data_IF_505305649646
#
_entry.id   IF_505305649646
#
_cell.length_a   1.000
_cell.length_b   1.000
_cell.length_c   1.000
_cell.angle_alpha   90.00
_cell.angle_beta   90.00
_cell.angle_gamma   90.00
#
_symmetry.space_group_name_H-M   'P 1'
#
loop_
_entity.id
_entity.type
_entity.pdbx_description
1 polymer ?
#
# COMPACT_ATOMS: atom_id res chain seq x y z
N UNK A 1 -18.47 35.59 16.30
CA UNK A 1 -19.96 35.57 15.25
C UNK A 1 -19.64 34.44 14.24
N UNK A 2 -20.22 33.71 14.25
CA UNK A 2 -20.73 32.57 13.40
C UNK A 2 -21.79 32.92 12.21
N UNK A 3 -20.96 33.09 10.93
CA UNK A 3 -21.38 33.25 10.38
C UNK A 3 -21.99 32.17 9.24
N UNK A 4 -23.40 31.60 9.62
CA UNK A 4 -23.68 30.59 9.04
C UNK A 4 -24.24 30.35 7.86
N UNK A 5 -23.00 30.42 6.88
CA UNK A 5 -23.40 30.94 5.10
C UNK A 5 -24.35 29.66 5.24
N UNK A 6 -25.27 30.05 4.32
CA UNK A 6 -26.75 29.26 3.44
C UNK A 6 -26.26 28.85 2.35
N UNK A 7 -26.60 27.92 1.51
CA UNK A 7 -26.52 28.04 0.11
C UNK A 7 -25.43 27.90 -0.92
N UNK A 8 -25.57 28.46 -1.82
CA UNK A 8 -24.42 29.06 -2.69
C UNK A 8 -23.27 29.41 -1.90
N UNK A 9 -23.37 30.21 -1.00
CA UNK A 9 -21.94 30.40 -0.31
C UNK A 9 -21.32 29.20 0.38
N UNK A 10 -22.03 28.66 0.92
CA UNK A 10 -21.62 27.85 1.76
C UNK A 10 -20.61 26.56 0.38
N UNK A 11 -21.48 26.42 -1.05
CA UNK A 11 -20.71 25.67 -1.65
C UNK A 11 -19.36 26.14 -2.48
N UNK A 12 -19.72 27.32 -2.65
CA UNK A 12 -18.51 28.28 -3.13
C UNK A 12 -17.27 28.27 -2.00
N UNK A 13 -17.78 28.27 -0.49
CA UNK A 13 -16.21 28.02 1.04
C UNK A 13 -16.33 26.45 0.72
N UNK A 14 -17.04 25.34 0.48
CA UNK A 14 -16.06 23.95 0.57
C UNK A 14 -15.77 23.82 -0.45
N UNK A 15 -15.71 24.49 -1.70
CA UNK A 15 -14.66 24.59 -2.95
C UNK A 15 -13.50 25.05 -2.53
N UNK A 16 -13.79 25.90 -2.19
CA UNK A 16 -12.46 26.90 -1.44
C UNK A 16 -11.58 25.92 -0.34
N UNK A 17 -12.09 25.21 0.17
CA UNK A 17 -11.94 24.00 0.93
C UNK A 17 -10.99 23.11 0.38
N UNK A 18 -11.53 23.05 -0.58
CA UNK A 18 -11.55 21.31 -1.17
C UNK A 18 -10.38 21.67 -2.38
N UNK A 19 -10.25 23.00 -2.76
CA UNK A 19 -9.26 23.22 -3.67
C UNK A 19 -7.82 23.80 -2.87
N UNK A 20 -7.67 24.50 -1.62
CA UNK A 20 -6.66 24.39 -0.68
C UNK A 20 -6.44 22.82 -0.10
N UNK A 21 -7.26 21.75 0.01
CA UNK A 21 -7.01 20.35 0.05
C UNK A 21 -5.69 19.95 -0.89
N UNK A 22 -6.64 19.97 -2.31
CA UNK A 22 -5.49 19.52 -3.80
C UNK A 22 -4.40 20.05 -3.58
N UNK A 23 -4.38 21.25 -3.35
CA UNK A 23 -2.83 21.85 -3.30
C UNK A 23 -1.93 21.71 -2.02
N UNK A 24 -2.32 21.19 -1.04
CA UNK A 24 -1.29 20.49 0.07
C UNK A 24 -1.17 19.93 -0.03
N UNK A 25 -1.98 18.65 -1.40
CA UNK A 25 -1.57 17.62 -1.58
C UNK A 25 -1.69 16.41 -0.75
N UNK A 26 -2.31 15.02 -1.62
CA UNK A 26 -2.51 13.97 -0.81
C UNK A 26 -1.94 13.30 0.21
N UNK A 27 -0.75 13.49 0.65
CA UNK A 27 0.10 13.11 1.67
C UNK A 27 -0.60 13.77 2.72
N UNK A 28 -0.31 15.15 2.62
CA UNK A 28 -0.79 15.89 3.85
C UNK A 28 -2.37 16.49 3.77
N UNK A 29 -3.00 16.50 2.78
CA UNK A 29 -4.28 16.66 3.09
C UNK A 29 -5.37 15.78 2.38
N UNK A 30 -5.24 14.20 2.64
CA UNK A 30 -6.48 13.28 1.80
C UNK A 30 -7.60 13.61 1.96
N UNK A 31 -8.07 14.23 0.58
CA UNK A 31 -9.85 14.52 0.26
C UNK A 31 -10.55 13.31 1.09
N UNK A 32 -11.21 13.22 1.98
CA UNK A 32 -12.79 12.37 2.72
C UNK A 32 -13.26 13.52 3.26
N UNK A 33 -14.49 12.74 3.10
CA UNK A 33 -15.48 13.21 4.10
C UNK A 33 -15.48 13.44 5.59
N UNK A 34 -14.71 12.77 6.32
CA UNK A 34 -14.65 13.00 8.01
C UNK A 34 -13.58 14.13 7.39
N UNK A 35 -12.05 14.18 7.02
CA UNK A 35 -10.80 15.26 6.91
C UNK A 35 -11.23 16.80 6.44
N UNK A 36 -12.81 16.70 5.60
CA UNK A 36 -13.02 18.00 4.58
C UNK A 36 -14.21 18.24 6.37
N UNK A 37 -14.90 17.36 6.65
CA UNK A 37 -15.76 17.76 7.94
C UNK A 37 -14.67 18.34 9.11
N UNK A 38 -13.89 17.67 9.44
CA UNK A 38 -12.98 18.40 10.79
C UNK A 38 -12.36 19.80 9.95
N UNK A 39 -11.80 19.93 8.92
CA UNK A 39 -11.63 21.62 8.34
C UNK A 39 -12.27 22.50 8.45
N UNK A 40 -14.26 21.95 7.58
CA UNK A 40 -14.99 23.33 8.01
C UNK A 40 -15.53 23.27 9.22
N UNK A 41 -15.56 21.98 10.56
CA UNK A 41 -16.10 22.56 11.58
C UNK A 41 -15.01 23.35 12.30
N UNK A 42 -13.60 22.86 11.93
CA UNK A 42 -12.69 24.05 12.78
C UNK A 42 -12.51 25.46 12.16
N UNK A 43 -13.12 25.79 10.76
CA UNK A 43 -13.53 27.09 10.53
C UNK A 43 -14.99 27.20 11.06
N UNK A 44 -15.66 26.87 11.67
CA UNK A 44 -17.02 27.30 12.13
C UNK A 44 -18.09 27.36 10.80
N UNK A 45 -17.48 26.76 9.95
CA UNK A 45 -18.48 27.17 8.70
C UNK A 45 -19.71 26.04 8.49
N UNK A 46 -19.64 24.70 9.11
CA UNK A 46 -20.63 23.67 8.87
C UNK A 46 -21.29 23.30 10.70
N UNK A 47 -21.55 22.48 10.94
CA UNK A 47 -21.93 22.09 12.17
C UNK A 47 -22.19 20.99 12.31
N UNK A 48 -22.91 19.90 11.25
CA UNK A 48 -23.46 18.54 10.93
C UNK A 48 -23.05 18.23 9.53
N UNK A 49 -22.21 16.24 9.84
CA UNK A 49 -21.76 16.11 8.63
C UNK A 49 -22.26 15.93 7.29
N UNK A 50 -24.29 15.82 7.69
CA UNK A 50 -25.08 15.80 7.06
C UNK A 50 -25.50 16.73 6.00
N UNK A 51 -24.45 17.85 5.98
CA UNK A 51 -24.41 19.00 5.11
C UNK A 51 -23.36 18.64 4.26
N UNK A 52 -22.61 17.80 4.49
CA UNK A 52 -21.47 17.50 3.20
C UNK A 52 -22.11 15.78 2.24
N UNK A 53 -22.98 15.12 2.60
CA UNK A 53 -23.65 14.24 2.35
C UNK A 53 -24.41 14.60 1.42
N UNK A 54 -25.40 15.67 1.33
CA UNK A 54 -26.04 16.06 -0.02
C UNK A 54 -25.17 16.50 -0.92
N UNK A 55 -23.77 16.68 -0.68
CA UNK A 55 -22.92 17.57 -1.85
C UNK A 55 -21.41 16.42 -2.23
N UNK A 56 -22.07 15.25 -1.70
CA UNK A 56 -20.81 13.79 -2.04
C UNK A 56 -20.20 14.30 -3.23
N UNK A 57 -21.39 14.12 -4.76
CA UNK A 57 -20.23 14.26 -6.07
C UNK A 57 -19.66 15.27 -6.23
N UNK A 58 -19.77 16.70 -5.63
CA UNK A 58 -18.42 17.18 -5.76
C UNK A 58 -17.34 17.32 -4.93
N UNK A 59 -17.38 16.51 -3.67
CA UNK A 59 -16.36 16.04 -2.76
C UNK A 59 -15.62 15.15 -3.51
N UNK A 60 -16.50 14.00 -3.92
CA UNK A 60 -15.57 12.75 -4.98
C UNK A 60 -15.07 13.41 -6.31
N UNK A 61 -15.94 14.25 -6.63
CA UNK A 61 -15.20 14.53 -7.95
C UNK A 61 -13.22 15.28 -7.40
N UNK A 62 -13.31 16.13 -6.78
CA UNK A 62 -12.16 16.65 -6.20
C UNK A 62 -11.32 15.60 -5.20
N UNK A 63 -11.98 14.90 -4.72
CA UNK A 63 -10.96 13.24 -4.13
C UNK A 63 -10.17 12.36 -5.48
N UNK A 64 -10.68 12.43 -6.70
CA UNK A 64 -10.54 11.74 -7.76
C UNK A 64 -9.35 12.56 -8.69
N UNK A 65 -9.52 13.62 -8.44
CA UNK A 65 -8.46 14.90 -8.89
C UNK A 65 -7.59 14.63 -8.17
N UNK A 66 -7.58 14.74 -6.62
CA UNK A 66 -6.47 14.81 -6.17
C UNK A 66 -5.81 13.36 -5.80
N UNK A 67 -6.12 12.39 -6.08
CA UNK A 67 -5.99 10.88 -6.40
C UNK A 67 -5.11 10.81 -7.61
N UNK A 68 -5.71 11.61 -8.87
CA UNK A 68 -5.47 11.33 -10.39
C UNK A 68 -4.22 11.98 -10.39
N UNK A 69 -3.74 13.38 -9.59
CA UNK A 69 -2.70 14.31 -9.15
C UNK A 69 -1.10 13.60 -8.84
N UNK A 70 -1.55 12.69 -8.22
CA UNK A 70 -0.58 11.15 -7.37
C UNK A 70 -0.02 10.71 -8.39
N UNK A 71 1.24 11.13 -8.45
CA UNK A 71 2.34 10.38 -9.56
C UNK A 71 3.96 9.19 -8.76
N UNK A 72 4.22 8.37 -9.17
CA UNK A 72 5.00 7.33 -8.39
C UNK A 72 4.52 5.91 -8.26
N UNK A 73 4.93 5.14 -7.45
CA UNK A 73 4.35 4.14 -7.07
C UNK A 73 3.28 3.77 -6.32
N UNK A 74 3.03 4.98 -5.35
CA UNK A 74 1.84 5.33 -4.56
C UNK A 74 0.32 5.39 -5.55
N UNK A 75 0.86 6.72 -6.48
CA UNK A 75 -0.55 6.84 -7.36
C UNK A 75 -1.10 5.73 -8.43
N UNK A 76 0.13 4.62 -8.82
CA UNK A 76 -0.06 3.30 -9.35
C UNK A 76 -1.20 2.53 -8.62
N UNK A 77 -0.61 2.42 -7.60
CA UNK A 77 -1.22 1.68 -6.22
C UNK A 77 -2.73 1.86 -5.72
N UNK A 78 -2.58 3.20 -5.78
CA UNK A 78 -4.28 4.32 -5.68
C UNK A 78 -5.06 3.63 -6.98
N UNK A 79 -4.52 4.37 -7.94
CA UNK A 79 -5.35 3.71 -9.18
C UNK A 79 -5.79 2.18 -9.55
N UNK A 80 -4.61 1.35 -8.82
CA UNK A 80 -5.28 -0.06 -9.03
C UNK A 80 -6.35 -0.79 -7.77
N UNK A 81 -6.29 0.18 -6.53
CA UNK A 81 -6.88 -0.69 -5.40
C UNK A 81 -8.36 0.49 -5.77
N UNK A 82 -8.61 1.65 -6.13
CA UNK A 82 -9.94 2.42 -6.26
C UNK A 82 -10.92 1.58 -6.65
N UNK A 83 -10.22 0.17 -7.80
CA UNK A 83 -11.57 -0.02 -8.53
C UNK A 83 -11.51 -1.64 -7.80
N UNK A 84 -11.06 -2.04 -6.96
CA UNK A 84 -10.75 -3.58 -6.66
C UNK A 84 -12.31 -3.60 -5.66
N UNK A 85 -13.23 -4.68 -5.87
CA UNK A 85 -14.15 -4.86 -5.03
C UNK A 85 -13.36 -6.13 -3.53
N UNK A 86 -13.76 -5.84 -2.59
CA UNK A 86 -13.48 -6.73 -1.28
C UNK A 86 -13.30 -7.99 -1.89
N UNK A 87 -14.18 -8.64 -2.56
CA UNK A 87 -13.89 -9.75 -3.29
C UNK A 87 -12.78 -10.05 -4.23
N UNK A 88 -12.36 -8.45 -5.05
CA UNK A 88 -10.96 -8.72 -5.65
C UNK A 88 -9.82 -9.26 -4.86
N UNK A 89 -9.59 -8.30 -3.43
CA UNK A 89 -8.91 -8.01 -2.67
C UNK A 89 -8.91 -9.56 -1.65
N UNK A 90 -9.69 -9.95 -1.94
CA UNK A 90 -9.43 -11.01 -1.39
C UNK A 90 -9.16 -12.24 -2.01
N UNK A 91 -9.44 -12.21 -3.41
CA UNK A 91 -8.75 -13.25 -4.17
C UNK A 91 -7.45 -12.95 -4.79
N UNK A 92 -6.71 -11.51 -4.97
CA UNK A 92 -5.44 -10.73 -4.72
C UNK A 92 -4.57 -11.62 -3.55
N UNK A 93 -5.15 -11.33 -2.82
CA UNK A 93 -4.73 -11.78 -1.26
C UNK A 93 -4.19 -13.32 -1.47
N UNK A 94 -4.97 -14.10 -1.40
CA UNK A 94 -5.22 -15.68 -1.76
C UNK A 94 -4.22 -16.21 -2.62
N UNK A 95 -4.08 -15.57 -4.14
CA UNK A 95 -3.36 -15.69 -5.01
C UNK A 95 -1.72 -15.39 -4.56
N UNK A 96 -1.68 -14.12 -3.77
CA UNK A 96 -0.35 -13.77 -2.88
C UNK A 96 0.22 -14.74 -2.06
N UNK A 97 -0.58 -15.40 -1.38
CA UNK A 97 -0.18 -16.56 -0.28
C UNK A 97 0.11 -17.54 -0.91
N UNK A 98 -0.48 -18.04 -1.74
CA UNK A 98 -0.14 -19.34 -2.93
C UNK A 98 1.17 -19.01 -3.75
N UNK A 99 1.39 -17.18 -4.08
CA UNK A 99 3.17 -17.63 -5.04
C UNK A 99 3.83 -17.44 -3.74
N UNK A 100 3.54 -17.18 -2.31
CA UNK A 100 4.77 -17.11 -1.51
C UNK A 100 5.11 -18.48 -1.17
N UNK A 101 3.98 -19.82 -0.76
CA UNK A 101 4.15 -20.82 -0.35
C UNK A 101 4.71 -21.94 -1.90
N UNK A 102 4.51 -21.53 -2.92
CA UNK A 102 5.40 -21.67 -3.69
C UNK A 102 6.65 -21.44 -3.90
N UNK A 103 7.20 -20.27 -3.72
CA UNK A 103 8.65 -19.93 -3.62
C UNK A 103 9.47 -19.63 -2.40
N UNK A 104 8.79 -19.77 -1.92
CA UNK A 104 9.14 -21.18 -0.34
C UNK A 104 9.59 -22.54 -0.46
N UNK A 105 8.81 -23.21 -0.84
CA UNK A 105 9.28 -24.45 -1.85
C UNK A 105 10.03 -24.77 -2.96
N UNK A 106 10.22 -23.61 -3.78
CA UNK A 106 11.47 -24.36 -4.11
C UNK A 106 12.46 -23.67 -3.87
N UNK A 107 12.61 -22.79 -3.03
CA UNK A 107 13.41 -22.24 -2.21
C UNK A 107 14.45 -23.11 -1.51
N UNK A 108 13.63 -23.82 -0.58
CA UNK A 108 13.79 -25.44 -0.19
C UNK A 108 14.30 -26.38 -0.85
N UNK A 109 14.21 -26.38 -1.82
CA UNK A 109 14.38 -27.29 -3.12
C UNK A 109 15.66 -26.92 -3.98
N UNK A 110 16.26 -25.37 -3.87
CA UNK A 110 17.22 -25.23 -4.45
C UNK A 110 17.86 -25.44 -3.53
N UNK A 111 17.91 -25.45 -2.15
CA UNK A 111 18.98 -25.23 -0.96
C UNK A 111 19.10 -26.76 -0.54
N UNK A 112 18.36 -27.45 -0.53
CA UNK A 112 18.62 -29.18 -0.54
C UNK A 112 19.81 -29.36 -1.51
N UNK A 113 19.22 -28.96 -3.11
CA UNK A 113 19.96 -29.40 -4.17
C UNK A 113 21.70 -28.42 -3.84
N UNK A 114 21.78 -27.32 -3.58
CA UNK A 114 23.13 -26.91 -3.44
C UNK A 114 24.06 -27.43 -2.35
N UNK A 115 23.06 -27.89 -1.28
CA UNK A 115 23.91 -28.96 0.04
C UNK A 115 24.07 -30.15 -0.43
N UNK A 116 23.25 -30.73 -1.48
CA UNK A 116 23.48 -32.60 -1.75
C UNK A 116 24.70 -32.09 -2.51
N UNK A 117 25.05 -30.97 -3.81
CA UNK A 117 25.84 -30.50 -4.83
C UNK A 117 27.58 -30.54 -3.92
N UNK A 118 27.42 -29.94 -2.44
CA UNK A 118 28.29 -29.91 -1.63
C UNK A 118 28.57 -30.52 -1.00
N UNK A 119 28.26 -31.69 -0.37
CA UNK A 119 28.33 -32.82 0.21
C UNK A 119 29.01 -33.60 -0.71
N UNK A 120 28.29 -33.78 -2.07
CA UNK A 120 28.71 -34.75 -3.08
C UNK A 120 30.36 -34.14 -3.46
N UNK A 121 30.34 -32.73 -3.59
CA UNK A 121 31.97 -32.00 -4.31
C UNK A 121 33.06 -32.81 -3.01
N UNK A 122 32.19 -32.47 -1.51
CA UNK A 122 33.57 -32.98 -0.53
C UNK A 122 33.80 -34.26 -0.54
N UNK A 123 33.04 -35.16 -0.67
CA UNK A 123 33.70 -36.65 -0.88
C UNK A 123 34.22 -37.29 -2.21
N UNK A 124 33.74 -36.17 -3.12
CA UNK A 124 34.40 -37.18 -4.63
C UNK A 124 36.12 -36.02 -4.71
N UNK A 125 36.14 -35.46 -4.22
CA UNK A 125 37.71 -34.14 -4.46
C UNK A 125 38.18 -33.82 -3.02
N UNK A 126 39.33 -33.54 -3.32
CA UNK A 126 40.42 -33.21 -2.68
C UNK A 126 40.23 -31.70 -2.18
N UNK A 127 39.47 -30.71 -2.86
CA UNK A 127 38.92 -29.70 -2.30
C UNK A 127 38.56 -29.09 -1.07
N UNK A 128 39.73 -28.71 -0.41
CA UNK A 128 39.12 -28.39 0.76
C UNK A 128 38.21 -27.18 0.98
N UNK A 129 38.03 -26.81 1.66
CA UNK A 129 36.92 -25.50 2.13
C UNK A 129 35.25 -24.93 1.11
N UNK A 130 34.82 -25.81 0.43
CA UNK A 130 34.32 -25.61 -0.53
C UNK A 130 32.83 -24.61 -0.02
N UNK A 131 32.52 -24.74 1.63
CA UNK A 131 31.67 -24.66 1.78
C UNK A 131 31.94 -22.58 2.18
N UNK A 132 33.36 -22.23 1.89
CA UNK A 132 33.55 -20.39 1.96
C UNK A 132 32.85 -20.43 0.69
N UNK A 133 32.47 -21.24 -0.48
CA UNK A 133 32.31 -20.11 -1.70
C UNK A 133 30.37 -20.25 -1.22
N UNK A 134 29.96 -20.62 -0.10
CA UNK A 134 28.08 -20.05 0.29
C UNK A 134 28.10 -18.87 0.52
N UNK A 135 26.40 -18.98 0.45
CA UNK A 135 26.22 -17.43 1.54
C UNK A 135 26.07 -18.08 2.64
N UNK A 136 26.16 -17.34 3.45
CA UNK A 136 26.00 -17.43 5.15
C UNK A 136 24.55 -18.47 5.54
N UNK A 137 23.89 -17.80 4.85
CA UNK A 137 22.43 -18.55 4.85
C UNK A 137 22.75 -20.36 4.72
N UNK A 138 22.95 -20.48 3.51
CA UNK A 138 23.56 -21.64 3.42
C UNK A 138 24.86 -22.88 3.99
N UNK A 139 25.53 -21.76 4.27
CA UNK A 139 26.52 -22.33 5.70
C UNK A 139 25.41 -23.03 6.88
N UNK A 140 24.74 -22.33 7.17
CA UNK A 140 24.00 -22.04 8.39
C UNK A 140 23.00 -23.66 8.33
N UNK A 141 22.47 -23.66 6.84
CA UNK A 141 21.82 -24.85 6.55
C UNK A 141 22.54 -26.24 6.47
N UNK A 142 23.84 -25.99 5.77
CA UNK A 142 24.60 -26.92 5.55
C UNK A 142 25.48 -27.96 7.00
N UNK A 143 25.10 -26.56 8.09
CA UNK A 143 25.54 -27.09 9.35
C UNK A 143 24.33 -27.53 10.17
N UNK A 144 23.15 -27.82 9.72
CA UNK A 144 22.18 -27.83 10.37
C UNK A 144 21.74 -29.02 9.68
N UNK A 145 22.25 -29.84 8.76
CA UNK A 145 21.45 -30.83 7.97
C UNK A 145 22.91 -31.69 7.92
N UNK A 146 24.03 -31.84 8.86
CA UNK A 146 24.72 -32.39 9.59
C UNK A 146 24.62 -33.86 10.59
N UNK A 147 23.34 -34.04 10.82
CA UNK A 147 22.81 -35.14 11.22
C UNK A 147 22.68 -36.24 10.13
#
# INVERSE_FOLDING_TARGET
>A
MSVKLKGIELDKAIEKELILMCDEGFENAPITQANLFRRLKKKDLINTRSTLTSRKELIDAFSKQQKDAVKGTLGETLKKTTSMTRADLEKANARLHERVEESRKMLQVNTKSIIGMVKTIRLQTKVRNVELCLSPYLIRELHENKE
#
